data_IF_046771601077
#
_entry.id   IF_046771601077
#
_cell.length_a   1.000
_cell.length_b   1.000
_cell.length_c   1.000
_cell.angle_alpha   90.00
_cell.angle_beta   90.00
_cell.angle_gamma   90.00
#
_symmetry.space_group_name_H-M   'P 1'
#
loop_
_entity.id
_entity.type
_entity.pdbx_description
1 polymer ?
#
# COMPACT_ATOMS: atom_id res chain seq x y z
N UNK A 1 -3.13 1.99 19.48
CA UNK A 1 -2.06 2.76 20.29
C UNK A 1 -0.88 2.37 18.92
N UNK A 2 0.16 3.24 19.66
CA UNK A 2 1.35 3.46 18.29
C UNK A 2 2.16 2.64 18.22
N UNK A 3 1.70 1.62 18.51
CA UNK A 3 2.88 0.37 18.72
C UNK A 3 1.76 -1.00 17.82
N UNK A 4 0.78 -0.40 17.89
CA UNK A 4 0.00 -1.03 16.92
C UNK A 4 0.48 -0.69 15.24
N UNK A 5 0.34 0.55 15.15
CA UNK A 5 0.64 1.57 14.30
C UNK A 5 1.86 1.01 14.09
N UNK A 6 2.52 0.98 14.62
CA UNK A 6 4.05 0.55 14.41
C UNK A 6 4.66 -1.17 13.76
N UNK A 7 3.87 -1.82 14.47
CA UNK A 7 3.46 -3.33 14.01
C UNK A 7 2.93 -3.63 12.42
N UNK A 8 2.46 -2.39 11.71
CA UNK A 8 1.36 -2.73 10.98
C UNK A 8 2.05 -2.17 9.65
N UNK A 9 2.82 -1.09 9.89
CA UNK A 9 3.86 -0.36 9.15
C UNK A 9 5.21 -1.92 9.19
N UNK A 10 5.41 -2.44 10.01
CA UNK A 10 7.05 -3.53 9.35
C UNK A 10 6.10 -4.72 8.52
N UNK A 11 4.88 -5.03 9.28
CA UNK A 11 4.29 -6.19 8.39
C UNK A 11 3.67 -5.55 6.82
N UNK A 12 3.99 -4.56 6.62
CA UNK A 12 3.44 -3.85 4.84
C UNK A 12 2.04 -4.49 4.23
N UNK A 13 1.55 -4.89 5.13
CA UNK A 13 0.31 -5.88 4.85
C UNK A 13 -1.10 -4.68 4.50
N UNK A 14 -1.14 -4.55 3.50
CA UNK A 14 -2.39 -3.39 3.17
C UNK A 14 -3.73 -4.52 2.86
N UNK A 15 -4.85 -4.14 4.08
CA UNK A 15 -6.45 -4.85 3.59
C UNK A 15 -6.95 -3.71 2.95
N UNK A 16 -6.96 -4.74 1.66
CA UNK A 16 -8.21 -3.94 0.37
C UNK A 16 -9.49 -4.78 0.57
N UNK A 17 -9.79 -5.65 1.39
CA UNK A 17 -11.25 -6.21 1.74
C UNK A 17 -11.90 -5.39 2.25
N UNK A 18 -11.96 -4.42 3.29
CA UNK A 18 -12.69 -3.28 4.37
C UNK A 18 -12.86 -2.04 3.48
N UNK A 19 -14.27 -1.67 3.70
CA UNK A 19 -14.78 -0.46 3.23
C UNK A 19 -13.56 0.81 3.47
N UNK A 20 -13.56 1.37 2.30
CA UNK A 20 -14.18 1.84 0.97
C UNK A 20 -13.35 0.83 -0.02
N UNK A 21 -12.49 -0.23 0.25
CA UNK A 21 -11.47 -0.28 -0.97
C UNK A 21 -12.55 -1.80 -2.01
N UNK A 22 -13.25 -2.14 -1.32
CA UNK A 22 -14.22 -2.90 -2.14
C UNK A 22 -14.86 -2.50 -3.70
N UNK A 23 -14.97 -1.33 -3.03
CA UNK A 23 -15.58 -0.32 -4.52
C UNK A 23 -14.85 0.76 -5.21
N UNK A 24 -13.00 0.70 -4.68
CA UNK A 24 -11.97 1.18 -5.35
C UNK A 24 -11.61 0.35 -6.61
N UNK A 25 -11.18 0.71 -8.36
CA UNK A 25 -10.53 -0.03 -8.81
C UNK A 25 -9.28 -0.97 -8.62
N UNK A 26 -8.96 -2.08 -9.13
CA UNK A 26 -7.90 -2.90 -8.98
C UNK A 26 -6.78 -2.14 -9.38
N UNK A 27 -6.83 -1.17 -10.72
CA UNK A 27 -6.10 -0.54 -10.92
C UNK A 27 -4.90 -0.06 -9.76
N UNK A 28 -6.55 1.15 -8.89
CA UNK A 28 -5.92 1.86 -8.06
C UNK A 28 -5.32 1.29 -6.88
N UNK A 29 -5.89 0.07 -6.73
CA UNK A 29 -5.00 -0.77 -5.12
C UNK A 29 -3.76 -1.46 -5.94
N UNK A 30 -3.83 -1.68 -6.94
CA UNK A 30 -2.33 -2.40 -7.84
C UNK A 30 -1.37 -1.23 -7.66
N UNK A 31 -1.80 0.12 -8.07
CA UNK A 31 -1.14 1.39 -8.07
C UNK A 31 -0.08 1.32 -6.49
N UNK A 32 -1.66 1.70 -5.28
CA UNK A 32 -1.31 2.00 -4.16
C UNK A 32 -0.29 0.78 -3.33
N UNK A 33 -0.05 -0.76 -4.03
CA UNK A 33 0.59 -1.89 -3.68
C UNK A 33 1.77 -1.80 -4.00
N UNK A 34 2.28 -1.40 -5.06
CA UNK A 34 3.57 -0.72 -5.71
C UNK A 34 4.11 0.56 -5.43
N UNK A 35 3.30 1.63 -4.79
CA UNK A 35 3.85 2.61 -4.35
C UNK A 35 4.72 2.24 -2.83
N UNK A 36 3.91 1.00 -2.08
CA UNK A 36 3.89 0.91 -1.07
C UNK A 36 4.63 -0.48 -0.40
N UNK A 37 5.50 -0.70 -1.68
CA UNK A 37 6.71 -1.87 -1.32
C UNK A 37 7.62 -2.08 -0.65
N UNK A 38 7.88 -2.92 -0.16
CA UNK A 38 8.61 -2.88 1.42
C UNK A 38 10.34 -2.49 0.62
N UNK A 39 10.41 -3.21 -0.55
CA UNK A 39 11.81 -3.78 -1.14
C UNK A 39 11.71 -1.96 -1.80
N UNK A 40 12.98 -0.89 -1.73
CA UNK A 40 13.02 0.45 -1.79
C UNK A 40 13.73 0.53 -3.36
N UNK A 41 14.08 -0.74 -3.44
CA UNK A 41 14.44 -0.61 -5.49
C UNK A 41 13.64 -1.46 -6.04
N UNK A 42 12.59 -1.63 -5.89
CA UNK A 42 11.06 -2.55 -6.45
C UNK A 42 9.92 -1.57 -6.18
N UNK A 43 9.71 -0.32 -5.41
CA UNK A 43 9.13 0.77 -5.08
C UNK A 43 8.84 1.92 -6.20
N UNK A 44 7.65 1.90 -6.77
CA UNK A 44 7.71 2.92 -7.74
C UNK A 44 7.99 4.58 -6.82
N UNK A 45 9.20 4.85 -8.20
CA UNK A 45 9.22 6.31 -8.40
C UNK A 45 8.49 7.05 -8.65
N UNK A 46 8.34 8.82 -8.03
CA UNK A 46 6.86 9.44 -8.16
C UNK A 46 6.79 9.59 -9.98
N UNK A 47 8.37 9.65 -10.06
CA UNK A 47 8.19 9.75 -11.67
C UNK A 47 7.34 8.50 -12.81
N UNK A 48 7.35 7.16 -12.15
CA UNK A 48 6.76 6.16 -12.67
C UNK A 48 5.24 6.23 -12.24
N UNK A 49 4.54 7.39 -11.61
CA UNK A 49 3.19 7.44 -10.99
C UNK A 49 2.59 8.66 -11.49
N UNK A 50 3.28 9.67 -12.06
CA UNK A 50 3.09 10.83 -12.85
C UNK A 50 1.96 10.41 -14.30
#
# INVERSE_FOLDING_TARGET
TEEGIAQAIVRSVIDFKREPWPRVSENAKDLVRRMLEPDPKLRLTALQVL
#
